data_IF_893921159248
#
_entry.id   IF_893921159248
#
_cell.length_a   1.000
_cell.length_b   1.000
_cell.length_c   1.000
_cell.angle_alpha   90.00
_cell.angle_beta   90.00
_cell.angle_gamma   90.00
#
_symmetry.space_group_name_H-M   'P 1'
#
loop_
_entity.id
_entity.type
_entity.pdbx_description
1 polymer ?
#
# COMPACT_ATOMS: atom_id res chain seq x y z
N UNK A 1 25.86 7.48 22.18
CA UNK A 1 24.37 6.09 22.13
C UNK A 1 24.23 6.68 20.75
N UNK A 2 24.37 5.71 19.47
CA UNK A 2 23.82 6.31 18.18
C UNK A 2 22.45 5.94 18.24
N UNK A 3 21.68 6.84 18.20
CA UNK A 3 20.14 6.70 18.37
C UNK A 3 19.62 5.18 17.72
N UNK A 4 18.61 4.62 18.58
CA UNK A 4 17.47 3.54 18.24
C UNK A 4 16.90 4.07 16.85
N UNK A 5 17.12 5.02 16.76
CA UNK A 5 16.64 5.34 15.22
C UNK A 5 17.17 5.26 13.52
N UNK A 6 18.01 4.59 13.50
CA UNK A 6 18.98 4.60 12.83
C UNK A 6 18.72 3.14 11.67
N UNK A 7 17.64 3.10 10.88
CA UNK A 7 16.54 1.95 10.50
C UNK A 7 16.74 1.91 8.88
N UNK A 8 17.63 2.34 8.43
CA UNK A 8 18.33 3.13 6.69
C UNK A 8 19.13 3.78 6.63
N UNK A 9 20.47 3.80 6.34
CA UNK A 9 21.47 4.57 5.81
C UNK A 9 21.59 3.86 4.36
N UNK A 10 21.42 5.23 3.40
CA UNK A 10 21.55 4.77 1.93
C UNK A 10 22.63 5.49 1.23
N UNK A 11 23.79 4.46 1.20
CA UNK A 11 25.48 5.17 1.08
C UNK A 11 25.25 5.06 -0.38
N UNK A 12 25.35 6.44 -1.18
CA UNK A 12 25.55 6.44 -2.67
C UNK A 12 26.68 7.06 -2.76
N UNK A 13 27.20 6.86 -4.39
CA UNK A 13 28.55 7.06 -4.60
C UNK A 13 28.75 8.97 -4.32
N UNK A 14 29.46 9.74 -4.02
CA UNK A 14 29.62 11.04 -4.02
C UNK A 14 29.54 11.39 -5.66
N UNK A 15 29.91 10.72 -6.62
CA UNK A 15 30.12 10.61 -8.03
C UNK A 15 28.53 11.23 -8.86
N UNK A 16 27.41 10.62 -7.72
CA UNK A 16 26.49 10.41 -8.05
C UNK A 16 25.82 11.37 -8.28
N UNK A 17 24.60 12.31 -9.40
CA UNK A 17 24.29 13.31 -9.34
C UNK A 17 22.94 13.20 -8.31
N UNK A 18 22.42 14.39 -7.34
CA UNK A 18 21.60 14.07 -6.27
C UNK A 18 20.00 14.31 -7.07
N UNK A 19 20.52 15.03 -8.30
CA UNK A 19 19.29 15.49 -9.22
C UNK A 19 18.13 14.71 -10.49
N UNK A 20 19.76 13.67 -10.41
CA UNK A 20 19.05 13.17 -12.10
C UNK A 20 19.32 11.77 -11.80
N UNK A 21 18.22 11.09 -12.83
CA UNK A 21 18.27 9.77 -13.16
C UNK A 21 19.45 9.06 -13.67
N UNK A 22 20.02 7.96 -12.62
CA UNK A 22 21.11 7.37 -13.51
C UNK A 22 21.01 5.93 -13.86
N UNK A 23 21.45 5.58 -15.18
CA UNK A 23 21.17 4.34 -15.50
C UNK A 23 21.70 2.97 -15.02
N UNK A 24 23.39 3.31 -14.56
CA UNK A 24 24.37 2.98 -14.12
C UNK A 24 24.52 2.89 -12.62
N UNK A 25 23.59 2.23 -11.66
CA UNK A 25 23.25 2.45 -10.26
C UNK A 25 24.90 1.90 -9.36
N UNK A 26 25.66 3.06 -9.08
CA UNK A 26 26.68 2.37 -7.89
C UNK A 26 26.88 2.16 -6.67
N UNK A 27 26.26 1.22 -6.02
CA UNK A 27 26.16 0.90 -4.35
C UNK A 27 27.07 -0.08 -4.05
N UNK A 28 26.86 -0.70 -2.68
CA UNK A 28 27.80 -1.07 -1.64
C UNK A 28 27.60 -2.63 -1.66
N UNK A 29 26.14 -2.69 -2.29
CA UNK A 29 25.57 -4.21 -1.84
C UNK A 29 26.36 -5.03 -2.64
N UNK A 30 26.23 -6.54 -2.39
CA UNK A 30 26.14 -7.76 -2.58
C UNK A 30 25.77 -7.98 -4.48
N UNK A 31 25.46 -7.17 -5.35
CA UNK A 31 24.98 -7.49 -6.53
C UNK A 31 25.51 -5.97 -7.34
N UNK A 32 25.36 -5.99 -8.52
CA UNK A 32 25.44 -5.10 -9.80
C UNK A 32 24.88 -4.96 -11.04
N UNK A 33 23.86 -4.01 -10.92
CA UNK A 33 23.57 -3.84 -12.28
C UNK A 33 24.00 -4.40 -13.64
N UNK A 34 23.59 -5.55 -14.52
CA UNK A 34 24.52 -6.22 -15.49
C UNK A 34 23.76 -5.56 -16.69
N UNK A 35 22.04 -5.72 -16.71
CA UNK A 35 21.51 -5.05 -17.67
C UNK A 35 19.85 -4.71 -16.79
N UNK A 36 19.52 -3.81 -17.81
CA UNK A 36 18.03 -3.24 -17.66
C UNK A 36 17.50 -2.71 -18.88
N UNK A 37 16.28 -3.72 -18.70
CA UNK A 37 15.65 -3.19 -20.04
C UNK A 37 13.63 -3.34 -19.54
N UNK A 38 12.91 -2.91 -19.95
CA UNK A 38 11.47 -2.29 -19.41
C UNK A 38 10.86 -3.98 -19.15
N UNK A 39 11.29 -5.61 -19.51
CA UNK A 39 10.80 -6.10 -19.87
C UNK A 39 11.72 -7.11 -18.74
N UNK A 40 13.42 -6.77 -18.34
CA UNK A 40 13.99 -8.08 -17.83
C UNK A 40 15.15 -6.88 -17.28
N UNK A 41 15.62 -7.16 -15.89
CA UNK A 41 16.42 -6.68 -15.21
C UNK A 41 17.43 -7.91 -14.78
N UNK A 42 18.84 -8.08 -14.85
CA UNK A 42 19.78 -8.80 -14.83
C UNK A 42 21.03 -8.15 -13.37
N UNK A 43 20.79 -8.78 -12.68
CA UNK A 43 21.92 -8.74 -11.49
C UNK A 43 23.15 -9.57 -11.38
N UNK A 44 23.80 -9.67 -11.38
CA UNK A 44 25.75 -10.09 -11.10
C UNK A 44 26.04 -10.47 -9.53
N UNK A 45 26.68 -11.04 -9.22
CA UNK A 45 26.97 -10.83 -7.47
C UNK A 45 27.95 -10.09 -7.99
N UNK A 46 28.74 -9.06 -6.89
CA UNK A 46 30.03 -8.42 -6.51
C UNK A 46 31.16 -8.87 -5.81
N UNK A 47 31.93 -9.61 -7.00
CA UNK A 47 33.19 -10.17 -6.01
C UNK A 47 33.93 -9.49 -5.49
N UNK A 48 33.52 -7.89 -5.32
CA UNK A 48 34.43 -7.35 -4.21
C UNK A 48 33.69 -6.76 -2.58
N UNK A 49 32.18 -7.57 -2.83
CA UNK A 49 31.48 -7.76 -1.69
C UNK A 49 32.15 -7.67 -0.31
N UNK A 50 32.02 -6.68 0.54
CA UNK A 50 32.49 -6.37 1.70
C UNK A 50 32.23 -7.57 2.17
N UNK A 51 30.78 -8.27 2.17
CA UNK A 51 30.17 -9.35 3.60
C UNK A 51 30.45 -10.66 2.93
N UNK A 52 29.40 -11.58 3.14
CA UNK A 52 29.60 -12.64 3.05
C UNK A 52 29.22 -12.86 1.58
N UNK A 53 29.60 -13.51 0.55
CA UNK A 53 29.01 -13.93 -0.41
C UNK A 53 28.24 -14.85 -1.09
N UNK A 54 27.14 -14.32 -2.07
CA UNK A 54 26.06 -15.16 -2.13
C UNK A 54 26.00 -16.00 -2.82
N UNK A 55 25.60 -17.39 -2.03
CA UNK A 55 25.03 -17.96 -3.14
C UNK A 55 24.47 -17.99 -4.57
N UNK A 56 23.42 -17.13 -4.79
CA UNK A 56 22.90 -16.79 -5.98
C UNK A 56 23.98 -15.78 -6.66
N UNK A 57 24.69 -16.07 -7.68
CA UNK A 57 25.72 -15.31 -8.76
C UNK A 57 25.46 -14.34 -9.63
N UNK A 58 24.14 -14.89 -9.80
CA UNK A 58 23.06 -14.00 -11.00
C UNK A 58 21.83 -14.28 -10.75
N UNK A 59 20.89 -13.10 -10.80
CA UNK A 59 19.86 -13.25 -10.73
C UNK A 59 19.08 -12.31 -11.63
N UNK A 60 17.80 -12.74 -12.86
CA UNK A 60 17.12 -12.54 -13.53
C UNK A 60 15.48 -12.40 -12.80
N UNK A 61 15.16 -10.75 -13.00
CA UNK A 61 14.01 -10.49 -13.47
C UNK A 61 13.20 -10.45 -14.45
N UNK A 62 12.06 -11.06 -14.50
CA UNK A 62 11.01 -10.65 -15.72
C UNK A 62 9.40 -10.40 -14.86
N UNK A 63 9.41 -9.58 -16.05
CA UNK A 63 8.03 -8.86 -15.67
C UNK A 63 6.84 -9.48 -16.52
N UNK A 64 6.00 -10.07 -15.36
CA UNK A 64 4.76 -10.94 -16.08
C UNK A 64 3.56 -10.22 -15.23
N UNK A 65 2.61 -9.67 -15.78
CA UNK A 65 1.66 -8.70 -15.22
C UNK A 65 0.67 -9.83 -14.13
N UNK A 66 0.29 -11.15 -15.24
CA UNK A 66 -0.59 -12.20 -14.63
C UNK A 66 -0.31 -12.57 -13.54
N UNK A 67 -0.48 -12.56 -12.36
CA UNK A 67 -0.58 -13.62 -11.41
C UNK A 67 -0.36 -15.04 -11.42
N UNK A 68 -1.36 -16.17 -12.44
CA UNK A 68 -1.03 -17.24 -12.70
C UNK A 68 -0.14 -17.98 -13.92
N UNK A 69 0.87 -16.50 -14.58
CA UNK A 69 1.64 -17.19 -15.58
C UNK A 69 2.48 -17.09 -14.76
N UNK A 70 3.07 -16.20 -13.58
CA UNK A 70 4.03 -16.35 -12.70
C UNK A 70 4.63 -17.53 -12.11
N UNK A 71 2.61 -17.86 -11.73
CA UNK A 71 2.86 -19.20 -10.60
C UNK A 71 3.04 -20.21 -11.22
N UNK A 72 2.69 -20.16 -12.79
CA UNK A 72 2.92 -21.43 -13.67
C UNK A 72 4.38 -21.43 -14.07
N UNK A 73 5.39 -20.10 -14.02
CA UNK A 73 6.60 -20.67 -14.36
C UNK A 73 7.25 -20.67 -13.08
N UNK A 74 7.15 -21.33 -12.25
CA UNK A 74 7.29 -21.66 -11.01
C UNK A 74 7.50 -22.92 -10.79
N UNK A 75 5.96 -23.16 -11.08
CA UNK A 75 5.87 -25.10 -11.06
C UNK A 75 6.35 -25.71 -12.03
N UNK A 76 6.83 -24.96 -13.32
CA UNK A 76 7.47 -25.35 -14.80
C UNK A 76 8.84 -25.50 -14.62
N UNK A 77 9.17 -24.40 -13.86
CA UNK A 77 10.61 -24.39 -13.62
C UNK A 77 11.77 -23.09 -14.28
N UNK A 78 10.59 -23.19 -15.15
CA UNK A 78 11.45 -21.41 -15.87
C UNK A 78 11.59 -20.35 -14.49
N UNK A 79 10.97 -20.12 -14.00
CA UNK A 79 11.32 -19.38 -12.60
C UNK A 79 11.65 -20.02 -11.35
N UNK A 80 12.75 -19.38 -10.50
CA UNK A 80 12.59 -19.99 -9.06
C UNK A 80 12.26 -19.80 -7.94
N UNK A 81 11.22 -18.32 -8.23
CA UNK A 81 10.03 -17.81 -7.12
C UNK A 81 9.56 -16.64 -8.28
N UNK A 82 8.21 -16.38 -7.36
CA UNK A 82 7.41 -15.46 -7.34
C UNK A 82 6.94 -15.07 -6.43
N UNK A 83 7.20 -13.56 -6.71
CA UNK A 83 6.35 -13.11 -4.97
C UNK A 83 4.91 -12.31 -5.33
N UNK A 84 4.09 -12.28 -4.89
CA UNK A 84 2.75 -11.42 -4.88
C UNK A 84 2.14 -12.28 -5.58
N UNK A 85 1.48 -13.44 -5.76
CA UNK A 85 0.32 -14.20 -6.07
C UNK A 85 -0.79 -14.39 -6.20
N UNK A 86 -1.88 -13.88 -6.04
CA UNK A 86 -2.98 -14.19 -6.00
C UNK A 86 -3.46 -15.48 -5.40
N UNK A 87 -4.56 -15.34 -4.15
CA UNK A 87 -4.77 -16.55 -3.56
C UNK A 87 -5.46 -17.73 -4.51
N UNK A 88 -6.18 -17.27 -5.61
CA UNK A 88 -6.05 -18.75 -6.42
C UNK A 88 -5.50 -19.62 -7.13
N UNK A 89 -4.40 -18.87 -7.22
CA UNK A 89 -2.79 -18.90 -7.83
C UNK A 89 -2.01 -19.99 -6.85
N UNK A 90 -2.42 -19.92 -5.94
CA UNK A 90 -1.53 -20.30 -4.37
C UNK A 90 -2.23 -21.32 -4.28
N UNK A 91 -1.83 -22.05 -5.13
CA UNK A 91 -2.78 -23.65 -5.29
C UNK A 91 -2.07 -24.87 -4.51
N UNK A 92 -0.64 -24.83 -4.20
CA UNK A 92 0.66 -25.53 -3.66
C UNK A 92 1.04 -25.23 -2.94
N UNK A 93 0.72 -25.44 -1.41
CA UNK A 93 0.97 -25.72 0.20
C UNK A 93 2.97 -26.09 0.32
N UNK A 94 3.11 -26.81 -0.47
CA UNK A 94 4.61 -27.23 -0.14
C UNK A 94 5.37 -25.88 -0.76
N UNK A 95 5.10 -24.87 -1.74
CA UNK A 95 5.98 -24.13 -2.66
C UNK A 95 5.45 -22.88 -2.23
N UNK A 96 3.84 -22.77 -1.78
CA UNK A 96 3.20 -21.73 -1.62
C UNK A 96 3.44 -20.95 -0.44
N UNK A 97 3.55 -19.82 0.20
CA UNK A 97 3.68 -19.43 1.61
C UNK A 97 2.85 -18.22 1.38
N UNK A 98 2.05 -17.91 2.64
CA UNK A 98 1.37 -17.27 3.01
C UNK A 98 1.95 -16.29 3.99
N UNK A 99 2.55 -14.91 4.17
CA UNK A 99 2.94 -14.13 5.05
C UNK A 99 1.97 -12.86 5.35
N UNK A 100 2.24 -12.35 6.51
CA UNK A 100 1.83 -10.76 6.85
C UNK A 100 3.13 -9.98 5.74
N UNK A 101 2.22 -9.33 4.81
CA UNK A 101 3.00 -8.87 3.94
C UNK A 101 3.36 -6.87 4.68
N UNK A 102 2.89 -6.63 5.69
CA UNK A 102 2.72 -5.18 6.16
C UNK A 102 2.45 -4.14 5.36
N UNK A 103 1.55 -4.39 4.74
CA UNK A 103 1.18 -3.19 3.39
C UNK A 103 -0.26 -3.48 4.39
N UNK A 104 -0.77 -2.32 4.66
CA UNK A 104 -2.48 -1.65 4.55
C UNK A 104 -3.14 -1.14 2.92
N UNK A 105 -3.71 -1.50 2.64
CA UNK A 105 -4.72 -1.28 1.61
C UNK A 105 -5.73 -0.28 1.82
N UNK A 106 -6.15 0.88 1.16
CA UNK A 106 -7.09 1.76 1.66
C UNK A 106 -7.78 2.29 0.32
N UNK A 107 -8.84 3.34 0.59
CA UNK A 107 -9.10 4.21 -0.55
C UNK A 107 -9.25 5.49 0.29
N UNK A 108 -7.95 6.51 -0.50
CA UNK A 108 -7.95 8.16 -0.22
C UNK A 108 -9.31 8.69 -0.63
N UNK A 109 -10.03 9.32 -0.07
CA UNK A 109 -10.85 10.61 -0.36
C UNK A 109 -10.43 11.70 -0.36
N UNK A 110 -10.82 12.62 -1.70
CA UNK A 110 -10.63 13.71 -1.75
C UNK A 110 -11.69 14.81 -1.56
N UNK A 111 -11.08 14.77 0.11
CA UNK A 111 -12.70 15.38 0.94
C UNK A 111 -11.99 17.21 0.72
N UNK A 112 -11.51 17.38 -0.41
CA UNK A 112 -11.50 18.68 -1.16
C UNK A 112 -12.76 19.32 -1.95
N UNK A 113 -13.06 18.43 -2.30
CA UNK A 113 -14.28 18.35 -3.62
C UNK A 113 -15.78 17.70 -3.43
N UNK A 114 -16.24 18.92 -3.67
CA UNK A 114 -17.74 18.35 -3.50
C UNK A 114 -18.16 17.23 -4.63
N UNK A 115 -19.15 15.82 -4.04
CA UNK A 115 -19.87 15.88 -2.45
C UNK A 115 -18.73 15.58 -1.47
N UNK A 116 -17.87 15.20 -2.23
CA UNK A 116 -16.51 14.05 -0.82
C UNK A 116 -16.33 15.28 0.72
N UNK A 117 -16.18 16.68 -0.18
CA UNK A 117 -16.51 17.69 1.19
C UNK A 117 -17.21 17.53 2.72
N UNK A 118 -18.69 17.02 2.36
CA UNK A 118 -19.65 16.53 3.16
C UNK A 118 -19.02 15.23 3.88
N UNK A 119 -19.00 15.72 5.15
CA UNK A 119 -18.53 14.32 6.57
C UNK A 119 -19.66 13.23 6.05
N UNK A 120 -20.97 13.37 6.01
CA UNK A 120 -21.89 12.42 5.77
C UNK A 120 -21.75 11.40 4.50
N UNK A 121 -20.80 12.50 3.62
CA UNK A 121 -21.01 10.85 2.41
C UNK A 121 -19.43 10.49 2.67
N UNK A 122 -18.25 10.96 3.42
CA UNK A 122 -17.44 10.51 3.38
C UNK A 122 -17.45 8.89 4.59
N UNK A 123 -18.75 9.36 5.36
CA UNK A 123 -19.30 8.24 6.63
C UNK A 123 -19.80 7.31 5.91
N UNK A 124 -20.90 7.70 4.98
CA UNK A 124 -21.25 6.50 4.22
C UNK A 124 -20.76 5.82 3.18
N UNK A 125 -19.50 6.36 2.83
CA UNK A 125 -18.43 5.31 1.66
C UNK A 125 -17.94 4.23 2.70
N UNK A 126 -17.64 4.35 3.87
CA UNK A 126 -16.98 3.67 4.81
C UNK A 126 -18.29 2.47 5.69
N UNK A 127 -19.59 2.79 5.14
CA UNK A 127 -20.45 2.05 6.16
C UNK A 127 -20.89 1.02 4.91
N UNK A 128 -20.95 1.79 3.48
CA UNK A 128 -21.38 0.67 2.40
C UNK A 128 -20.75 -0.53 1.93
N UNK A 129 -19.75 -0.80 2.52
CA UNK A 129 -19.06 -1.67 2.38
C UNK A 129 -19.07 -3.10 2.55
N UNK A 130 -18.95 -3.94 2.15
CA UNK A 130 -19.59 -5.37 2.63
C UNK A 130 -17.88 -6.10 2.82
N UNK A 131 -17.43 -5.41 4.23
CA UNK A 131 -16.08 -6.43 4.32
C UNK A 131 -15.96 -7.64 4.17
N UNK A 132 -16.44 -8.83 4.65
CA UNK A 132 -16.86 -10.30 4.85
C UNK A 132 -16.44 -10.40 3.62
N UNK A 133 -17.65 -9.55 2.53
CA UNK A 133 -17.82 -10.50 1.19
C UNK A 133 -16.50 -9.93 0.36
N UNK A 134 -15.83 -8.63 0.63
CA UNK A 134 -14.70 -8.39 -0.04
C UNK A 134 -12.98 -8.95 0.54
N UNK A 135 -12.76 -9.54 1.76
CA UNK A 135 -12.18 -10.33 2.06
C UNK A 135 -11.80 -11.46 1.69
N UNK A 136 -13.04 -12.49 0.93
CA UNK A 136 -13.07 -13.49 0.33
C UNK A 136 -11.90 -13.02 -1.02
N UNK A 137 -11.49 -12.28 -1.98
CA UNK A 137 -10.44 -11.83 -2.75
C UNK A 137 -9.30 -12.16 -2.28
N UNK A 138 -9.11 -11.88 -1.08
CA UNK A 138 -7.41 -11.83 -0.71
C UNK A 138 -6.87 -12.81 0.32
N UNK A 139 -7.95 -13.38 0.77
CA UNK A 139 -8.07 -14.74 1.69
C UNK A 139 -8.06 -14.76 3.20
N UNK A 140 -8.32 -16.01 3.72
CA UNK A 140 -9.36 -15.44 4.83
C UNK A 140 -8.56 -15.35 6.02
N UNK A 141 -7.06 -15.35 6.09
CA UNK A 141 -6.15 -14.67 7.09
C UNK A 141 -5.59 -12.94 6.72
N UNK A 142 -6.48 -12.34 6.11
CA UNK A 142 -6.20 -10.46 6.19
C UNK A 142 -6.98 -10.32 7.23
N UNK A 143 -6.58 -9.00 7.44
CA UNK A 143 -7.04 -8.90 8.92
C UNK A 143 -7.59 -7.67 8.41
N UNK A 144 -8.71 -6.93 8.58
CA UNK A 144 -9.33 -5.56 8.90
C UNK A 144 -8.30 -4.15 9.24
N UNK A 145 -8.69 -3.40 8.27
CA UNK A 145 -7.74 -2.52 8.51
C UNK A 145 -8.25 -1.53 9.57
N UNK A 146 -8.15 -0.91 10.71
CA UNK A 146 -8.96 0.58 11.32
C UNK A 146 -8.35 2.15 10.73
N UNK A 147 -7.28 1.59 10.78
CA UNK A 147 -6.01 2.36 10.11
C UNK A 147 -4.79 2.24 9.17
N UNK A 148 -4.32 3.20 8.82
CA UNK A 148 -3.42 2.84 8.03
C UNK A 148 -1.96 2.39 8.46
N UNK A 149 -1.80 2.27 9.34
CA UNK A 149 -0.50 1.56 9.75
C UNK A 149 -1.18 0.25 10.85
N UNK A 150 -0.19 -1.07 10.12
CA UNK A 150 -0.40 -2.27 10.73
C UNK A 150 0.41 -2.67 12.04
N UNK A 151 -0.17 -3.15 13.49
CA UNK A 151 0.12 -3.63 14.55
C UNK A 151 2.01 -3.65 14.56
N UNK A 152 2.37 -2.80 15.76
CA UNK A 152 3.96 -2.96 16.10
C UNK A 152 4.48 -1.89 15.23
N UNK A 153 3.50 -1.00 14.75
CA UNK A 153 4.34 0.22 14.22
C UNK A 153 4.23 1.15 15.69
N UNK A 154 5.12 2.08 15.76
CA UNK A 154 4.40 3.30 16.73
C UNK A 154 3.66 4.34 16.68
N UNK A 155 2.77 4.32 17.28
CA UNK A 155 1.49 5.30 17.46
C UNK A 155 0.28 4.10 16.35
N UNK A 156 0.15 3.18 16.10
CA UNK A 156 -0.71 1.93 16.31
C UNK A 156 -1.72 1.88 17.52
N UNK A 157 -3.30 2.44 16.96
CA UNK A 157 -3.78 2.28 18.27
C UNK A 157 -4.55 0.68 17.95
N UNK A 158 -4.52 0.14 18.87
CA UNK A 158 -5.52 -1.27 19.07
C UNK A 158 -6.84 -1.60 19.21
N UNK A 159 -6.86 -0.36 20.07
CA UNK A 159 -8.42 0.11 20.37
C UNK A 159 -9.67 0.75 19.43
N UNK A 160 -8.80 1.07 18.05
CA UNK A 160 -9.50 1.38 16.84
C UNK A 160 -10.00 0.43 16.39
N UNK A 161 -11.68 0.83 16.30
CA UNK A 161 -12.59 -0.66 15.74
C UNK A 161 -12.34 -0.24 13.99
N UNK A 162 -12.27 -1.33 12.99
CA UNK A 162 -12.67 -0.89 11.92
C UNK A 162 -13.85 -0.58 11.73
N UNK A 163 -14.04 -0.04 10.13
CA UNK A 163 -15.63 0.65 10.15
C UNK A 163 -16.69 -1.00 9.66
N UNK A 164 -17.83 -0.31 10.80
CA UNK A 164 -18.84 -1.58 10.18
C UNK A 164 -19.45 -1.45 8.78
N UNK A 165 -19.92 -2.43 8.30
CA UNK A 165 -21.08 -2.56 7.12
C UNK A 165 -22.29 -2.00 7.84
N UNK A 166 -22.79 -1.02 7.50
CA UNK A 166 -24.04 -0.67 7.56
C UNK A 166 -24.83 0.11 6.26
N UNK A 167 -25.44 -0.82 5.57
CA UNK A 167 -25.54 -0.03 4.30
C UNK A 167 -26.72 0.74 4.44
N UNK A 168 -27.37 0.46 5.22
CA UNK A 168 -28.82 0.99 5.47
C UNK A 168 -28.43 2.63 6.27
N UNK A 169 -27.76 2.42 7.12
CA UNK A 169 -27.29 4.04 7.30
C UNK A 169 -26.27 4.33 6.42
N UNK A 170 -25.55 4.00 5.78
CA UNK A 170 -24.87 4.80 4.36
C UNK A 170 -25.87 5.40 3.11
N UNK A 171 -26.83 4.61 3.20
CA UNK A 171 -28.36 5.12 2.24
C UNK A 171 -29.17 6.63 2.89
N UNK A 172 -29.39 6.07 4.25
CA UNK A 172 -29.70 7.49 4.87
C UNK A 172 -28.85 8.06 5.13
N UNK A 173 -27.19 8.38 5.13
CA UNK A 173 -26.33 9.38 5.62
C UNK A 173 -26.24 10.18 3.96
N UNK A 174 -26.65 9.48 2.85
CA UNK A 174 -26.58 10.35 1.67
C UNK A 174 -28.03 10.50 1.47
N UNK A 175 -29.06 10.38 1.71
CA UNK A 175 -30.49 10.91 1.18
C UNK A 175 -30.26 12.43 2.32
N UNK A 176 -29.79 12.35 3.65
CA UNK A 176 -30.09 13.84 4.57
C UNK A 176 -29.11 14.56 4.14
N UNK A 177 -27.27 14.02 3.53
CA UNK A 177 -26.91 14.93 2.77
C UNK A 177 -27.54 15.47 1.07
N UNK A 178 -28.15 14.64 0.31
CA UNK A 178 -28.90 14.97 -0.75
C UNK A 178 -30.39 16.26 0.01
N UNK A 179 -30.94 15.99 0.82
CA UNK A 179 -31.78 17.19 1.58
C UNK A 179 -31.98 18.50 1.60
N UNK A 180 -30.25 18.23 2.53
CA UNK A 180 -29.49 19.66 2.77
C UNK A 180 -28.74 20.15 1.08
N UNK A 181 -29.15 19.68 0.14
CA UNK A 181 -29.05 20.49 -0.88
C UNK A 181 -27.03 20.12 -1.67
N UNK A 182 -26.75 19.24 -0.86
CA UNK A 182 -25.07 18.43 -1.39
C UNK A 182 -25.81 17.35 -2.83
N UNK A 183 -24.40 17.84 -3.43
CA UNK A 183 -24.68 17.47 -5.06
C UNK A 183 -24.23 15.69 -4.87
N UNK A 184 -24.88 14.94 -4.37
CA UNK A 184 -24.43 13.60 -4.08
C UNK A 184 -24.42 12.58 -5.67
N UNK A 185 -25.35 13.38 -6.39
CA UNK A 185 -25.07 12.67 -7.93
C UNK A 185 -24.15 13.33 -8.47
N UNK A 186 -23.61 14.07 -8.50
CA UNK A 186 -21.82 14.18 -8.87
C UNK A 186 -21.50 12.95 -9.35
N UNK A 187 -20.94 13.27 -10.17
CA UNK A 187 -20.36 11.90 -10.58
C UNK A 187 -18.43 11.60 -9.85
N UNK A 188 -18.16 10.89 -9.19
CA UNK A 188 -17.28 10.47 -8.41
C UNK A 188 -15.97 9.22 -9.06
N UNK A 189 -15.14 9.86 -9.46
CA UNK A 189 -14.07 8.97 -10.30
C UNK A 189 -13.42 8.25 -9.43
N UNK A 190 -13.72 7.02 -8.97
CA UNK A 190 -13.22 5.60 -8.70
C UNK A 190 -11.52 5.12 -9.54
N UNK A 191 -10.62 5.55 -8.67
CA UNK A 191 -9.47 5.88 -9.54
C UNK A 191 -8.81 4.65 -8.78
N UNK A 192 -8.24 3.59 -9.63
CA UNK A 192 -7.32 2.28 -9.61
C UNK A 192 -6.27 2.20 -10.21
N UNK A 193 -5.20 1.35 -9.69
CA UNK A 193 -4.22 1.11 -10.33
C UNK A 193 -3.96 -0.38 -10.97
N UNK A 194 -3.41 -0.35 -12.37
CA UNK A 194 -3.35 -1.76 -12.81
C UNK A 194 -2.40 -2.60 -12.27
N UNK A 195 -2.39 -3.56 -11.16
CA UNK A 195 -1.57 -4.29 -10.50
C UNK A 195 -1.17 -3.98 -9.84
N UNK A 196 -1.84 -3.48 -9.12
CA UNK A 196 -1.78 -2.57 -7.71
C UNK A 196 -0.98 -3.85 -6.42
N UNK A 197 -1.52 -4.59 -6.43
CA UNK A 197 -1.83 -5.84 -5.62
C UNK A 197 -2.91 -6.79 -6.32
N UNK A 198 -2.67 -8.23 -6.63
CA UNK A 198 -3.39 -9.40 -6.46
C UNK A 198 -5.34 -9.10 -6.55
N UNK A 199 -6.03 -9.42 -7.70
CA UNK A 199 -7.37 -8.72 -7.32
C UNK A 199 -7.83 -7.61 -7.06
N UNK A 200 -6.88 -6.50 -7.20
CA UNK A 200 -7.34 -5.06 -6.90
C UNK A 200 -8.16 -4.68 -8.24
N UNK A 201 -8.21 -5.25 -9.18
CA UNK A 201 -9.09 -4.31 -9.98
C UNK A 201 -10.85 -4.94 -9.44
N UNK A 202 -11.05 -6.59 -9.42
CA UNK A 202 -12.14 -7.18 -8.74
C UNK A 202 -12.22 -6.31 -7.66
N UNK A 203 -11.79 -6.01 -6.76
CA UNK A 203 -12.13 -5.04 -5.54
C UNK A 203 -12.71 -4.02 -6.04
N UNK A 204 -12.00 -2.86 -6.51
CA UNK A 204 -12.73 -1.81 -7.20
C UNK A 204 -13.96 -1.79 -7.99
N UNK A 205 -14.58 -3.05 -8.42
CA UNK A 205 -15.56 -2.97 -9.34
C UNK A 205 -16.22 -3.79 -8.27
N UNK A 206 -16.47 -4.62 -7.13
CA UNK A 206 -17.59 -4.89 -6.36
C UNK A 206 -17.56 -3.78 -5.27
N UNK A 207 -16.51 -2.47 -4.92
CA UNK A 207 -16.58 -1.76 -3.72
C UNK A 207 -17.59 -0.51 -4.91
N UNK A 208 -17.56 -0.37 -6.19
CA UNK A 208 -18.22 0.79 -7.44
C UNK A 208 -19.56 0.17 -7.06
N UNK A 209 -19.70 -1.01 -6.66
CA UNK A 209 -21.00 -1.44 -7.14
C UNK A 209 -21.68 -0.99 -5.88
N UNK A 210 -21.01 -1.59 -4.65
CA UNK A 210 -21.40 -0.82 -3.36
C UNK A 210 -21.59 0.39 -2.81
N UNK A 211 -21.19 1.22 -3.40
CA UNK A 211 -21.61 2.51 -3.71
C UNK A 211 -22.49 3.17 -4.48
N UNK A 212 -23.02 2.51 -5.35
CA UNK A 212 -23.80 2.84 -6.28
C UNK A 212 -25.11 2.17 -6.08
N UNK A 213 -25.12 0.98 -5.14
CA UNK A 213 -26.51 0.64 -4.53
C UNK A 213 -26.83 1.63 -2.97
N UNK A 214 -25.46 2.23 -2.95
CA UNK A 214 -26.07 3.29 -1.46
C UNK A 214 -26.32 4.62 -2.20
N UNK A 215 -26.20 4.63 -2.95
CA UNK A 215 -27.29 5.87 -4.15
C UNK A 215 -25.97 7.33 -4.39
N UNK A 216 -24.65 6.74 -4.56
CA UNK A 216 -23.33 7.62 -5.33
C UNK A 216 -23.61 6.92 -6.91
N UNK A 217 -23.20 8.16 -7.41
CA UNK A 217 -23.06 7.67 -8.58
C UNK A 217 -21.20 7.40 -8.56
N UNK A 218 -20.53 6.35 -8.45
CA UNK A 218 -19.23 6.29 -8.54
C UNK A 218 -18.69 5.56 -9.98
N UNK A 219 -17.88 5.86 -10.46
CA UNK A 219 -17.20 5.71 -11.86
C UNK A 219 -15.57 5.14 -11.90
N UNK A 220 -15.80 3.84 -12.03
CA UNK A 220 -13.73 3.03 -11.86
C UNK A 220 -13.20 3.23 -13.26
N UNK A 221 -11.86 3.93 -13.34
CA UNK A 221 -11.20 4.20 -13.91
C UNK A 221 -9.64 3.47 -13.45
N UNK A 222 -9.23 2.34 -14.08
CA UNK A 222 -8.16 1.74 -13.96
C UNK A 222 -6.78 2.69 -14.84
N UNK A 223 -5.78 2.66 -14.17
CA UNK A 223 -4.89 3.74 -14.59
C UNK A 223 -3.48 2.99 -14.52
N UNK A 224 -2.46 2.84 -15.55
CA UNK A 224 -1.22 2.44 -15.36
C UNK A 224 -0.37 3.91 -14.33
N UNK A 225 0.79 3.19 -14.06
CA UNK A 225 1.43 3.65 -13.04
C UNK A 225 1.77 4.96 -12.57
N UNK A 226 1.81 5.82 -13.98
CA UNK A 226 2.07 6.86 -14.60
C UNK A 226 1.03 8.13 -14.25
N UNK A 227 0.28 7.63 -14.85
CA UNK A 227 -1.27 8.35 -14.60
C UNK A 227 -1.39 8.31 -13.15
N UNK A 228 -1.84 6.75 -12.72
CA UNK A 228 -1.92 6.90 -11.24
C UNK A 228 -1.26 7.92 -10.30
N UNK A 229 0.09 7.87 -10.37
CA UNK A 229 0.43 8.83 -9.66
C UNK A 229 0.75 10.17 -9.41
N UNK A 230 0.31 10.80 -10.67
CA UNK A 230 -0.54 12.26 -10.78
C UNK A 230 -2.02 12.48 -10.03
N UNK A 231 -2.64 11.71 -9.33
CA UNK A 231 -3.63 11.79 -9.01
C UNK A 231 -3.34 11.19 -7.65
N UNK A 232 -1.69 10.41 -6.93
CA UNK A 232 -1.27 9.52 -5.70
C UNK A 232 -0.52 11.12 -5.06
N UNK A 233 0.10 11.93 -5.87
CA UNK A 233 1.09 12.66 -5.30
C UNK A 233 0.63 14.38 -5.81
N UNK A 234 0.87 15.45 -5.14
CA UNK A 234 0.81 17.06 -5.47
C UNK A 234 2.25 17.24 -6.35
N UNK A 235 1.96 17.97 -6.67
CA UNK A 235 0.36 19.15 -7.20
C UNK A 235 -0.28 18.18 -7.95
N UNK A 236 -1.41 17.85 -7.52
CA UNK A 236 -2.41 17.12 -7.99
C UNK A 236 -3.25 17.92 -9.56
N UNK A 237 -3.69 17.15 -9.93
CA UNK A 237 -4.60 18.09 -11.38
C UNK A 237 -5.38 19.22 -11.05
N UNK A 238 -5.80 20.07 -11.75
CA UNK A 238 -6.94 21.07 -11.24
C UNK A 238 -7.81 20.38 -11.72
N UNK A 239 -7.98 20.02 -12.97
CA UNK A 239 -9.36 19.31 -13.00
C UNK A 239 -9.93 17.89 -12.80
N UNK A 240 -9.31 17.10 -11.72
CA UNK A 240 -9.50 15.95 -11.64
C UNK A 240 -10.67 15.77 -10.84
N UNK A 241 -11.45 16.18 -10.25
CA UNK A 241 -13.00 16.21 -9.63
C UNK A 241 -12.93 15.75 -8.24
N UNK A 242 -13.98 15.26 -8.31
CA UNK A 242 -14.35 14.70 -6.71
C UNK A 242 -13.59 13.00 -7.17
N UNK A 243 -13.03 12.68 -6.19
CA UNK A 243 -12.34 11.33 -6.60
C UNK A 243 -11.95 10.68 -5.44
N UNK A 244 -12.02 9.05 -5.47
CA UNK A 244 -11.72 8.12 -4.53
C UNK A 244 -10.60 7.19 -5.22
N UNK A 245 -9.29 6.89 -4.73
CA UNK A 245 -8.11 6.53 -4.82
C UNK A 245 -8.05 5.32 -3.93
N UNK A 246 -7.77 4.15 -5.38
CA UNK A 246 -6.44 3.23 -4.62
C UNK A 246 -5.40 3.42 -3.83
N UNK A 247 -5.27 3.05 -3.00
CA UNK A 247 -4.20 3.38 -2.42
C UNK A 247 -3.07 1.73 -1.41
N UNK A 248 -2.45 1.37 -1.35
CA UNK A 248 -1.40 1.07 -0.82
C UNK A 248 -0.42 0.98 0.42
N UNK A 249 0.15 1.11 1.56
CA UNK A 249 0.93 1.50 2.60
C UNK A 249 1.68 0.63 3.10
N UNK A 250 3.17 0.68 2.87
CA UNK A 250 4.07 -0.21 3.87
C UNK A 250 4.72 1.13 5.01
N UNK A 251 4.60 0.33 6.01
CA UNK A 251 5.49 1.06 7.25
C UNK A 251 6.63 0.23 7.51
N UNK A 252 7.73 -0.21 6.91
CA UNK A 252 8.93 -0.23 7.00
C UNK A 252 9.92 0.05 8.50
N UNK A 253 9.69 1.51 8.43
CA UNK A 253 10.48 2.46 9.39
C UNK A 253 9.82 2.21 10.85
N UNK A 254 8.64 1.35 11.06
CA UNK A 254 8.47 1.51 12.86
C UNK A 254 8.05 2.47 13.49
N UNK A 255 7.56 3.51 12.38
CA UNK A 255 6.96 4.79 13.25
C UNK A 255 6.15 5.46 12.42
N UNK A 256 5.03 6.07 13.03
CA UNK A 256 3.85 6.50 12.59
C UNK A 256 4.00 8.09 11.55
N UNK A 257 5.56 8.31 11.80
CA UNK A 257 5.89 9.54 11.68
C UNK A 257 6.68 9.31 9.91
N UNK A 258 6.22 7.83 9.50
CA UNK A 258 6.71 7.95 8.32
C UNK A 258 5.29 7.85 7.25
N UNK A 259 3.77 7.78 7.76
CA UNK A 259 2.65 7.69 6.98
C UNK A 259 2.08 9.08 7.69
N UNK A 260 1.95 9.23 8.61
CA UNK A 260 1.09 10.40 9.46
C UNK A 260 1.31 11.47 8.25
N UNK A 261 2.70 12.59 8.23
CA UNK A 261 2.95 13.60 7.64
C UNK A 261 2.35 13.22 6.14
N UNK A 262 2.45 12.48 5.73
CA UNK A 262 2.40 11.91 4.01
C UNK A 262 1.08 12.01 3.95
N UNK A 263 0.26 11.52 4.67
CA UNK A 263 -1.48 11.45 4.64
C UNK A 263 -2.41 12.05 4.71
N UNK A 264 -2.28 12.88 5.92
CA UNK A 264 -3.38 13.92 6.99
C UNK A 264 -2.33 14.92 6.90
N UNK A 265 -1.26 15.60 6.70
CA UNK A 265 -0.43 16.94 6.94
C UNK A 265 -1.13 17.71 5.68
N UNK A 266 -1.61 18.66 5.80
CA UNK A 266 -1.80 19.53 4.54
C UNK A 266 -0.98 19.80 3.42
N UNK A 267 0.70 19.82 4.00
CA UNK A 267 1.34 20.02 2.78
C UNK A 267 2.08 18.44 2.61
N UNK A 268 1.48 17.32 3.09
CA UNK A 268 1.98 15.70 3.23
C UNK A 268 1.47 15.66 1.14
N UNK A 269 2.32 15.09 0.54
CA UNK A 269 2.52 14.67 -0.97
C UNK A 269 0.89 13.83 -1.14
N UNK A 270 0.85 13.07 -0.28
CA UNK A 270 -0.83 12.38 -0.22
C UNK A 270 -1.82 12.91 0.11
N UNK A 271 -1.95 14.28 1.00
CA UNK A 271 -2.72 13.89 1.94
C UNK A 271 -3.84 14.99 0.85
N UNK A 272 -5.10 15.14 0.76
CA UNK A 272 -6.17 16.31 -0.03
C UNK A 272 -6.69 16.94 1.20
N UNK A 273 -6.09 16.77 2.42
CA UNK A 273 -6.83 18.03 3.67
C UNK A 273 -6.07 19.10 3.26
N UNK A 274 -6.32 20.51 4.13
CA UNK A 274 -6.27 21.92 4.15
C UNK A 274 -6.80 22.15 5.53
N UNK A 275 -6.26 21.05 6.96
CA UNK A 275 -6.85 21.94 8.40
C UNK A 275 -5.57 22.28 9.11
N UNK A 276 -5.35 23.41 9.49
CA UNK A 276 -4.39 24.03 9.93
C UNK A 276 -4.22 24.08 12.09
N UNK A 277 -5.62 23.41 12.10
CA UNK A 277 -5.52 22.83 13.29
C UNK A 277 -4.93 21.67 13.54
N UNK A 278 -5.32 20.28 12.47
CA UNK A 278 -4.79 18.94 12.33
C UNK A 278 -3.69 19.29 11.61
N UNK A 279 -2.92 19.97 11.36
CA UNK A 279 -1.46 20.31 10.64
C UNK A 279 -0.50 20.39 11.91
N UNK A 280 -0.95 21.54 13.11
CA UNK A 280 -0.75 21.55 14.47
C UNK A 280 -0.34 20.56 15.25
N UNK A 281 -1.51 19.83 15.18
CA UNK A 281 -1.52 18.48 16.10
C UNK A 281 -0.74 17.76 15.59
N UNK A 282 -0.37 17.66 14.51
CA UNK A 282 0.79 16.22 13.21
C UNK A 282 1.96 17.07 13.89
N UNK A 283 2.24 18.21 13.67
CA UNK A 283 3.61 19.08 14.13
C UNK A 283 3.97 18.89 15.49
N UNK A 284 3.18 18.68 16.18
CA UNK A 284 3.24 18.55 17.92
C UNK A 284 3.52 17.45 18.31
N UNK A 285 3.19 16.30 17.59
CA UNK A 285 3.13 14.76 17.57
C UNK A 285 4.65 14.64 17.12
N UNK A 286 4.96 15.14 15.78
CA UNK A 286 6.50 14.82 15.22
C UNK A 286 7.50 15.66 15.98
N UNK A 287 6.97 16.69 17.10
CA UNK A 287 8.32 16.95 17.72
C UNK A 287 8.30 15.83 18.91
N UNK A 288 7.41 15.42 19.64
CA UNK A 288 7.23 14.62 20.88
C UNK A 288 8.01 13.60 20.77
N UNK A 289 8.78 12.68 21.77
CA UNK A 289 8.98 11.52 21.96
C UNK A 289 8.42 10.72 23.09
N UNK A 290 8.82 9.28 23.08
CA UNK A 290 8.66 8.57 23.80
C UNK A 290 7.10 8.33 24.22
N UNK A 291 6.60 7.48 24.85
CA UNK A 291 5.58 7.57 25.30
C UNK A 291 4.07 9.35 24.93
N UNK A 292 4.62 10.13 25.24
CA UNK A 292 3.75 11.01 25.07
C UNK A 292 3.38 11.12 22.84
N UNK A 293 4.06 10.41 22.71
CA UNK A 293 4.43 10.83 21.09
C UNK A 293 3.48 9.65 20.72
N UNK A 294 3.68 8.29 21.18
CA UNK A 294 2.63 7.26 20.95
C UNK A 294 1.31 7.25 21.13
N UNK A 295 1.03 8.19 21.93
CA UNK A 295 -0.70 8.89 22.23
C UNK A 295 -0.67 9.51 21.36
N UNK A 296 -0.03 10.68 20.84
CA UNK A 296 -0.71 11.82 19.89
C UNK A 296 -0.74 11.28 18.89
N UNK A 297 0.34 10.07 18.15
CA UNK A 297 -0.32 9.32 17.27
C UNK A 297 -1.50 8.27 16.95
N UNK A 298 -1.63 7.95 17.88
CA UNK A 298 -2.91 7.19 18.25
C UNK A 298 -4.31 8.21 18.16
N UNK A 299 -4.16 9.31 18.93
CA UNK A 299 -4.60 10.28 18.67
C UNK A 299 -5.25 11.07 17.62
N UNK A 300 -4.14 11.01 16.42
CA UNK A 300 -4.25 11.26 15.25
C UNK A 300 -5.02 10.43 14.51
N UNK A 301 -4.61 9.38 14.60
CA UNK A 301 -5.19 8.15 13.76
C UNK A 301 -6.77 7.91 14.49
N UNK A 302 -7.03 8.42 15.94
CA UNK A 302 -8.50 8.15 16.22
C UNK A 302 -9.10 9.98 15.37
N UNK A 303 -8.44 10.74 15.29
CA UNK A 303 -9.28 11.94 14.51
C UNK A 303 -9.57 11.67 13.30
N UNK A 304 -8.52 11.23 12.37
CA UNK A 304 -8.64 10.88 10.60
C UNK A 304 -9.68 10.03 10.87
N UNK A 305 -10.10 9.00 11.57
CA UNK A 305 -11.24 7.74 11.71
C UNK A 305 -12.37 8.62 11.75
N UNK A 306 -12.77 9.20 13.25
CA UNK A 306 -13.74 9.46 13.66
C UNK A 306 -14.36 10.72 13.50
N UNK A 307 -13.17 11.99 13.08
CA UNK A 307 -13.59 13.23 12.60
C UNK A 307 -13.70 13.61 11.38
N UNK A 308 -12.47 13.34 10.51
CA UNK A 308 -11.96 13.94 9.16
C UNK A 308 -12.36 12.80 8.56
N UNK A 309 -12.36 11.57 8.56
CA UNK A 309 -13.31 10.56 7.19
C UNK A 309 -11.77 10.52 6.23
N UNK A 310 -11.19 11.09 5.87
CA UNK A 310 -9.92 11.36 5.09
C UNK A 310 -9.72 10.19 4.16
N UNK A 311 -9.92 8.70 4.56
CA UNK A 311 -9.89 7.46 3.93
C UNK A 311 -10.55 6.36 4.11
N UNK A 312 -10.44 5.66 3.76
CA UNK A 312 -11.35 4.27 3.78
C UNK A 312 -10.24 2.69 4.29
N UNK A 313 -9.74 2.43 5.04
CA UNK A 313 -8.58 1.46 5.39
C UNK A 313 -9.57 -0.28 5.02
N UNK A 314 -8.54 -0.90 4.21
CA UNK A 314 -9.45 -2.03 3.94
C UNK A 314 -8.96 -3.07 4.75
N UNK A 315 -7.47 -3.44 3.99
CA UNK A 315 -7.18 -4.64 5.09
C UNK A 315 -5.59 -4.54 5.54
N UNK A 316 -5.04 -4.97 6.18
CA UNK A 316 -3.80 -5.75 6.47
C UNK A 316 -3.15 -6.61 5.86
N UNK A 317 -2.93 -6.57 4.57
CA UNK A 317 -2.55 -7.69 3.79
C UNK A 317 -1.81 -8.86 3.94
N UNK A 318 -2.18 -9.98 3.28
CA UNK A 318 -1.38 -11.11 3.35
C UNK A 318 -0.81 -11.39 1.92
N UNK A 319 0.42 -12.02 1.82
CA UNK A 319 0.87 -11.93 0.43
C UNK A 319 1.42 -13.55 0.40
N UNK A 320 1.09 -13.95 -0.87
CA UNK A 320 0.93 -15.15 -1.16
C UNK A 320 2.34 -15.48 -2.04
N UNK A 321 3.72 -16.06 -1.99
CA UNK A 321 4.76 -16.20 -2.61
C UNK A 321 4.74 -17.50 -3.17
N UNK A 322 5.19 -18.10 -4.21
CA UNK A 322 5.62 -19.16 -4.99
C UNK A 322 7.28 -19.31 -4.56
N UNK A 323 7.65 -20.10 -4.01
CA UNK A 323 8.80 -20.57 -4.08
C UNK A 323 9.22 -21.69 -4.46
N UNK A 324 9.85 -21.99 -5.66
CA UNK A 324 10.44 -23.46 -6.21
C UNK A 324 11.39 -24.23 -5.35
N UNK A 325 11.08 -25.47 -5.99
CA UNK A 325 11.69 -26.54 -4.90
C UNK A 325 13.39 -26.80 -4.61
N UNK A 326 14.12 -25.67 -6.15
CA UNK A 326 15.27 -25.47 -5.63
C UNK A 326 15.80 -24.49 -4.78
N UNK A 327 15.09 -23.52 -3.81
CA UNK A 327 15.69 -22.90 -3.25
C UNK A 327 15.28 -23.33 -1.52
N UNK A 328 16.37 -22.87 -0.97
CA UNK A 328 16.36 -23.16 0.62
C UNK A 328 15.51 -21.23 1.07
N UNK A 329 14.10 -21.05 0.69
CA UNK A 329 14.07 -19.79 1.20
C UNK A 329 12.52 -19.74 1.44
N UNK A 330 12.11 -18.91 2.25
CA UNK A 330 10.59 -18.77 3.15
C UNK A 330 10.59 -16.91 2.68
N UNK A 331 9.24 -16.90 2.33
CA UNK A 331 9.13 -15.42 2.20
C UNK A 331 8.83 -14.93 3.88
N UNK A 332 9.11 -13.73 4.11
CA UNK A 332 8.56 -13.44 5.18
C UNK A 332 7.92 -11.62 4.97
N UNK A 333 7.51 -10.78 5.97
CA UNK A 333 6.87 -9.48 6.45
C UNK A 333 8.08 -8.51 5.38
N UNK A 334 8.72 -8.95 5.24
CA UNK A 334 9.77 -7.72 4.48
C UNK A 334 9.98 -8.08 2.97
N UNK A 335 8.98 -9.35 2.51
CA UNK A 335 9.33 -9.90 1.28
C UNK A 335 8.51 -9.13 -0.17
N UNK A 336 7.93 -8.36 0.29
CA UNK A 336 7.19 -7.54 -0.85
C UNK A 336 7.87 -5.80 -0.91
N UNK A 337 8.51 -5.85 -0.10
CA UNK A 337 9.59 -4.66 0.30
C UNK A 337 11.22 -5.31 -0.78
N UNK A 338 11.57 -6.57 -0.27
CA UNK A 338 12.70 -6.33 -0.64
C UNK A 338 12.56 -8.49 -0.56
N UNK A 339 13.51 -8.73 -1.24
CA UNK A 339 13.95 -10.61 -1.54
C UNK A 339 15.22 -10.51 -1.74
N UNK A 340 16.15 -10.68 -0.07
CA UNK A 340 17.11 -10.95 0.20
C UNK A 340 18.12 -11.81 -0.50
N UNK A 341 18.34 -11.52 -2.20
CA UNK A 341 19.37 -12.21 -2.88
C UNK A 341 20.72 -13.52 -2.03
N UNK A 342 21.12 -12.16 -1.57
CA UNK A 342 22.54 -12.56 -1.19
C UNK A 342 22.18 -14.01 0.39
N UNK A 343 20.97 -13.76 0.87
CA UNK A 343 21.00 -14.70 2.13
C UNK A 343 20.09 -16.24 1.49
N UNK A 344 19.54 -16.08 0.18
CA UNK A 344 18.63 -17.28 -0.67
C UNK A 344 19.78 -18.22 -0.75
N UNK A 345 19.47 -19.71 -0.32
CA UNK A 345 20.32 -20.61 -0.60
C UNK A 345 19.90 -21.46 -1.64
N UNK A 346 20.41 -22.56 -2.20
CA UNK A 346 20.23 -23.45 -3.09
C UNK A 346 20.24 -24.45 -2.35
N UNK A 347 19.38 -25.84 -2.29
CA UNK A 347 19.39 -27.50 -1.74
C UNK A 347 20.40 -27.89 -2.62
N UNK A 348 21.12 -28.78 -1.69
CA UNK A 348 21.93 -29.36 -2.02
C UNK A 348 21.26 -30.67 -2.58
N UNK A 349 21.39 -31.48 -3.69
CA UNK A 349 20.76 -32.19 -5.07
C UNK A 349 21.38 -33.66 -3.69
#
# INVERSE_FOLDING_TARGET
IMPTLLSVVMIVSPKTPVDQAVNDPVGTGPFTLSTFSPQTVVLDAFDGYWGKKPQITKATYVWRPESSIRAAMVETGEADLTPSIAIQDASNPETDFAYLNSETTAIRIDAAEPPLNDLRVRKALNLAIDWEGLAQLFGDDVKRASQMVVSGINGHDDALEPWPYDPEEAKRLIEEARAAGVAVDTEIKLIGRNGIYPNGAEAMEAMMTMWQDAGLNVKLTMLDVADWLRYLQKPFPPERGPNLLQMMHDNNKGDAAFTVPIFYRSSGSYSTLADPAFDKQIDEALAATGEARTNSFKAIFGKARNEVVADIPMFHMIGYTRVGTRLEWKPDITTNSEIPLANIAIKKD
#
